data_IF_157356420163
#
_entry.id   IF_157356420163
#
_cell.length_a   1.000
_cell.length_b   1.000
_cell.length_c   1.000
_cell.angle_alpha   90.00
_cell.angle_beta   90.00
_cell.angle_gamma   90.00
#
_symmetry.space_group_name_H-M   'P 1'
#
loop_
_entity.id
_entity.type
_entity.pdbx_description
1 polymer ?
#
# COMPACT_ATOMS: atom_id res chain seq x y z
N UNK A 1 54.49 -24.80 -54.59
CA UNK A 1 53.97 -23.60 -54.61
C UNK A 1 52.63 -24.31 -53.92
N UNK A 2 51.83 -25.60 -54.09
CA UNK A 2 50.78 -25.69 -53.07
C UNK A 2 51.26 -25.89 -51.66
N UNK A 3 52.04 -26.45 -51.44
CA UNK A 3 52.31 -26.76 -49.93
C UNK A 3 52.29 -25.49 -48.86
N UNK A 4 52.68 -24.09 -49.37
CA UNK A 4 52.95 -22.84 -48.88
C UNK A 4 51.32 -22.29 -48.11
N UNK A 5 50.46 -22.81 -49.58
CA UNK A 5 49.21 -22.37 -49.20
C UNK A 5 48.05 -23.01 -48.11
N UNK A 6 48.57 -24.47 -48.39
CA UNK A 6 47.59 -25.12 -47.40
C UNK A 6 47.72 -24.91 -45.90
N UNK A 7 49.60 -24.35 -45.38
CA UNK A 7 49.39 -24.28 -44.15
C UNK A 7 49.05 -22.79 -44.18
N UNK A 8 48.56 -21.72 -44.87
CA UNK A 8 48.46 -20.65 -44.63
C UNK A 8 46.70 -20.97 -44.28
N UNK A 9 46.08 -21.94 -44.94
CA UNK A 9 44.55 -21.99 -44.86
C UNK A 9 44.67 -22.59 -43.04
N UNK A 10 45.48 -23.46 -42.49
CA UNK A 10 45.36 -24.10 -41.58
C UNK A 10 45.40 -23.37 -40.37
N UNK A 11 46.21 -22.23 -40.78
CA UNK A 11 46.68 -21.19 -39.67
C UNK A 11 46.05 -20.07 -39.24
N UNK A 12 44.69 -19.64 -40.30
CA UNK A 12 44.01 -19.14 -40.47
C UNK A 12 42.69 -19.55 -40.03
N UNK A 13 42.34 -20.86 -40.37
CA UNK A 13 41.41 -22.24 -39.76
C UNK A 13 41.56 -21.73 -37.72
N UNK A 14 42.67 -21.54 -37.58
CA UNK A 14 43.29 -22.14 -36.11
C UNK A 14 43.32 -20.84 -35.41
N UNK A 15 43.47 -20.02 -35.73
CA UNK A 15 43.02 -18.48 -35.67
C UNK A 15 41.71 -18.33 -35.44
N UNK A 16 41.10 -18.57 -36.30
CA UNK A 16 39.22 -18.25 -36.14
C UNK A 16 38.59 -19.21 -35.09
N UNK A 17 38.88 -20.20 -34.83
CA UNK A 17 38.46 -21.27 -33.94
C UNK A 17 39.11 -20.76 -32.63
N UNK A 18 40.24 -20.20 -31.99
CA UNK A 18 41.17 -19.51 -30.95
C UNK A 18 39.61 -18.38 -30.94
N UNK A 19 39.75 -17.26 -31.83
CA UNK A 19 39.15 -16.24 -31.54
C UNK A 19 37.51 -16.46 -30.88
N UNK A 20 36.77 -17.48 -31.99
CA UNK A 20 35.21 -17.80 -31.53
C UNK A 20 35.60 -18.43 -30.08
N UNK A 21 36.12 -19.52 -29.50
CA UNK A 21 36.42 -19.82 -28.18
C UNK A 21 36.37 -18.72 -27.19
N UNK A 22 37.30 -17.46 -27.36
CA UNK A 22 37.82 -16.40 -26.59
C UNK A 22 35.99 -15.56 -26.48
N UNK A 23 35.70 -15.47 -27.70
CA UNK A 23 34.12 -14.67 -27.75
C UNK A 23 33.05 -15.56 -27.24
N UNK A 24 33.12 -16.73 -27.07
CA UNK A 24 31.80 -17.87 -26.22
C UNK A 24 32.35 -17.82 -24.99
N UNK A 25 33.38 -17.83 -24.14
CA UNK A 25 34.23 -17.60 -23.05
C UNK A 25 33.52 -16.41 -21.88
N UNK A 26 33.63 -14.88 -22.97
CA UNK A 26 33.32 -13.89 -22.86
C UNK A 26 31.94 -13.52 -22.63
N UNK A 27 31.07 -14.15 -23.67
CA UNK A 27 29.70 -13.93 -23.59
C UNK A 27 29.27 -14.52 -22.68
N UNK A 28 29.69 -16.07 -22.00
CA UNK A 28 29.09 -16.60 -20.61
C UNK A 28 29.05 -15.76 -19.27
N UNK A 29 30.70 -14.95 -19.28
CA UNK A 29 31.04 -14.53 -18.01
C UNK A 29 30.32 -13.00 -18.54
N UNK A 30 29.61 -12.53 -19.38
CA UNK A 30 28.87 -11.44 -19.24
C UNK A 30 27.28 -12.19 -18.87
N UNK A 31 26.79 -13.24 -19.16
CA UNK A 31 25.16 -13.89 -18.77
C UNK A 31 25.66 -13.85 -17.10
N UNK A 32 26.34 -14.56 -17.05
CA UNK A 32 26.45 -14.79 -15.56
C UNK A 32 26.77 -13.78 -14.65
N UNK A 33 27.19 -12.58 -15.37
CA UNK A 33 27.26 -11.48 -14.20
C UNK A 33 25.84 -10.32 -14.18
N UNK A 34 24.88 -11.02 -15.37
CA UNK A 34 23.50 -10.32 -15.67
C UNK A 34 22.29 -10.87 -14.84
N UNK A 35 22.98 -12.34 -14.17
CA UNK A 35 22.02 -13.04 -13.37
C UNK A 35 21.99 -13.16 -12.04
N UNK A 36 23.05 -12.06 -11.28
CA UNK A 36 22.77 -12.30 -9.98
C UNK A 36 22.23 -10.70 -9.54
N UNK A 37 22.64 -9.34 -10.49
CA UNK A 37 21.96 -7.92 -10.24
C UNK A 37 20.53 -8.19 -10.41
N UNK A 38 20.41 -9.20 -11.17
CA UNK A 38 18.64 -8.91 -11.94
C UNK A 38 17.78 -9.90 -10.52
N UNK A 39 18.20 -10.90 -9.88
CA UNK A 39 17.98 -11.44 -8.64
C UNK A 39 17.59 -10.90 -7.73
N UNK A 40 18.37 -9.74 -6.82
CA UNK A 40 18.56 -9.32 -6.01
C UNK A 40 17.47 -8.08 -6.33
N UNK A 41 16.80 -7.14 -7.41
CA UNK A 41 15.97 -6.88 -8.19
C UNK A 41 15.28 -7.08 -7.73
N UNK A 42 15.13 -8.04 -8.55
CA UNK A 42 13.44 -9.17 -8.24
C UNK A 42 12.71 -9.28 -6.65
N UNK A 43 14.20 -9.25 -5.79
CA UNK A 43 13.94 -9.54 -4.30
C UNK A 43 12.97 -8.53 -3.90
N UNK A 44 14.37 -7.70 -3.70
CA UNK A 44 13.58 -5.84 -3.16
C UNK A 44 11.93 -5.64 -4.31
N UNK A 45 12.04 -5.63 -5.19
CA UNK A 45 10.80 -5.32 -6.13
C UNK A 45 9.70 -6.47 -5.10
N UNK A 46 10.08 -8.02 -5.03
CA UNK A 46 8.77 -8.64 -4.18
C UNK A 46 8.54 -7.79 -2.92
N UNK A 47 9.61 -7.98 -1.95
CA UNK A 47 9.17 -6.70 -0.74
C UNK A 47 9.28 -5.39 -0.99
N UNK A 48 9.35 -4.51 -2.40
CA UNK A 48 8.64 -3.59 -2.26
C UNK A 48 7.23 -3.75 -2.73
N UNK A 49 6.60 -4.62 -3.07
CA UNK A 49 5.05 -5.11 -3.64
C UNK A 49 4.68 -5.46 -2.00
N UNK A 50 5.17 -6.33 -1.50
CA UNK A 50 4.26 -6.66 -0.09
C UNK A 50 4.42 -5.78 0.61
N UNK A 51 3.65 -5.69 1.34
CA UNK A 51 2.95 -4.97 3.12
C UNK A 51 3.89 -5.81 4.02
N UNK A 52 5.09 -4.67 4.53
CA UNK A 52 5.75 -5.07 5.34
C UNK A 52 5.05 -5.77 6.64
N UNK A 53 5.64 -6.90 7.38
CA UNK A 53 5.35 -7.83 8.51
C UNK A 53 4.26 -6.79 9.79
N UNK A 54 3.03 -7.35 9.97
CA UNK A 54 2.39 -6.77 11.10
C UNK A 54 1.00 -5.59 9.87
N UNK A 55 1.43 -5.22 9.14
CA UNK A 55 0.10 -4.70 8.03
C UNK A 55 -0.24 -5.62 6.99
N UNK A 56 -1.67 -5.39 6.54
CA UNK A 56 -2.57 -5.94 5.36
C UNK A 56 -2.80 -5.44 4.08
N UNK A 57 -2.47 -6.18 2.94
CA UNK A 57 -2.71 -5.05 2.09
C UNK A 57 -4.21 -5.22 1.33
N UNK A 58 -5.00 -3.73 0.98
CA UNK A 58 -6.11 -3.85 0.33
C UNK A 58 -5.78 -3.09 -0.85
N UNK A 59 -5.89 -3.42 -1.93
CA UNK A 59 -5.79 -3.13 -3.26
C UNK A 59 -4.22 -2.57 -3.26
N UNK A 60 -3.73 -1.73 -3.59
CA UNK A 60 -2.23 -1.10 -3.65
C UNK A 60 -1.97 -0.26 -2.33
N UNK A 61 -2.60 -0.30 -1.27
CA UNK A 61 -2.39 0.32 0.19
C UNK A 61 -1.99 -0.67 0.93
N UNK A 62 -1.39 -0.26 1.82
CA UNK A 62 -0.92 -1.34 3.10
C UNK A 62 -1.28 -0.21 4.23
N UNK A 63 -1.76 -1.11 5.12
CA UNK A 63 -2.81 -0.72 6.90
C UNK A 63 -2.30 -1.69 7.70
N UNK A 64 -2.38 -0.68 8.67
CA UNK A 64 -1.86 -1.14 9.85
C UNK A 64 -3.40 -0.84 11.29
N UNK A 65 -3.87 -1.48 11.68
CA UNK A 65 -4.86 -1.39 12.55
C UNK A 65 -4.13 -1.41 13.96
N UNK A 66 -4.24 -0.93 15.41
CA UNK A 66 -3.74 -0.75 16.37
C UNK A 66 -5.00 -0.76 17.16
N UNK A 67 -5.27 -2.05 17.58
CA UNK A 67 -6.21 -2.25 19.04
C UNK A 67 -5.62 -2.44 20.20
N UNK A 68 -4.54 -1.92 20.24
CA UNK A 68 -4.36 -1.70 21.86
C UNK A 68 -4.99 -1.05 22.78
N UNK A 69 -5.33 0.47 22.08
CA UNK A 69 -5.89 1.53 23.10
C UNK A 69 -6.95 2.08 21.96
N UNK A 70 -8.26 2.66 22.49
CA UNK A 70 -8.95 3.64 21.88
C UNK A 70 -8.37 4.75 21.98
N UNK A 71 -8.87 5.46 21.09
CA UNK A 71 -8.24 7.08 21.15
C UNK A 71 -8.88 7.91 20.70
N UNK A 72 -8.61 9.41 20.59
CA UNK A 72 -9.26 10.32 20.47
C UNK A 72 -9.00 10.38 18.89
N UNK A 73 -9.81 11.14 17.81
CA UNK A 73 -9.02 10.96 16.37
C UNK A 73 -7.81 12.06 16.17
N UNK A 74 -7.46 12.92 17.16
CA UNK A 74 -5.64 13.16 17.48
C UNK A 74 -5.29 12.22 17.70
N UNK A 75 -4.98 11.96 18.89
CA UNK A 75 -4.32 10.46 19.72
C UNK A 75 -4.04 9.52 18.64
N UNK A 76 -5.27 9.08 17.65
CA UNK A 76 -5.07 7.94 16.59
C UNK A 76 -3.89 8.91 15.65
N UNK A 77 -4.28 10.14 15.37
CA UNK A 77 -3.06 10.60 14.48
C UNK A 77 -1.81 10.73 15.14
N UNK A 78 -1.53 10.96 16.03
CA UNK A 78 -0.27 11.17 16.76
C UNK A 78 0.32 9.47 16.70
N UNK A 79 -0.37 8.42 17.09
CA UNK A 79 0.03 7.29 17.28
C UNK A 79 0.15 6.53 15.72
N UNK A 80 0.05 6.90 14.76
CA UNK A 80 0.43 6.49 13.24
C UNK A 80 1.94 7.59 13.23
N UNK A 81 1.56 8.94 13.25
CA UNK A 81 3.15 9.62 13.44
C UNK A 81 4.38 8.72 13.89
N UNK A 82 4.13 8.63 15.16
CA UNK A 82 5.04 7.58 16.01
C UNK A 82 5.50 6.31 15.34
N UNK A 83 5.04 5.93 14.39
CA UNK A 83 4.96 4.64 13.67
C UNK A 83 5.50 4.87 12.47
N UNK A 84 5.85 5.81 12.47
CA UNK A 84 6.18 6.71 11.17
C UNK A 84 4.93 6.58 9.85
N UNK A 85 3.96 6.70 10.17
CA UNK A 85 2.85 6.32 9.31
C UNK A 85 1.83 7.52 9.27
N UNK A 86 1.02 7.44 8.38
CA UNK A 86 -0.43 8.53 8.40
C UNK A 86 -1.55 7.98 9.10
N UNK A 87 -2.51 8.66 9.17
CA UNK A 87 -4.00 8.42 9.17
C UNK A 87 -4.66 8.01 8.17
N UNK A 88 -4.94 6.58 8.48
CA UNK A 88 -5.43 6.66 6.42
C UNK A 88 -7.19 7.16 5.49
N UNK A 89 -6.51 7.28 4.60
CA UNK A 89 -7.23 7.38 2.95
C UNK A 89 -7.41 5.95 2.72
N UNK A 90 -7.93 5.69 2.92
CA UNK A 90 -8.62 4.49 1.84
C UNK A 90 -9.06 4.43 0.63
N UNK A 91 -8.50 3.77 -0.71
CA UNK A 91 -8.88 4.13 -2.24
C UNK A 91 -10.50 3.15 -2.29
N UNK A 92 -10.11 2.10 -1.31
CA UNK A 92 -11.37 1.01 -1.08
C UNK A 92 -11.96 0.74 0.02
N UNK A 93 -12.48 1.96 0.76
CA UNK A 93 -12.51 1.57 2.15
C UNK A 93 -14.14 0.61 2.49
N UNK A 94 -14.70 0.14 1.27
CA UNK A 94 -15.65 -0.75 1.34
C UNK A 94 -14.62 -2.36 1.47
N UNK A 95 -13.96 -2.73 0.98
CA UNK A 95 -13.58 -3.49 1.28
C UNK A 95 -12.34 -3.71 2.27
N UNK A 96 -12.22 -2.40 2.61
CA UNK A 96 -11.09 -2.21 3.95
C UNK A 96 -11.95 -2.58 5.00
N UNK A 97 -13.05 -2.15 5.18
CA UNK A 97 -14.04 -2.20 6.31
C UNK A 97 -14.75 -3.97 6.25
N UNK A 98 -14.34 -4.58 5.52
CA UNK A 98 -14.63 -6.16 5.12
C UNK A 98 -13.84 -6.61 5.60
N UNK A 99 -12.50 -6.76 5.26
CA UNK A 99 -11.27 -7.01 5.65
C UNK A 99 -11.15 -7.00 7.33
N UNK A 100 -10.95 -5.53 7.86
CA UNK A 100 -11.20 -5.11 9.13
C UNK A 100 -12.54 -5.90 10.21
N UNK A 101 -13.72 -6.43 9.75
CA UNK A 101 -14.89 -6.80 10.34
C UNK A 101 -14.22 -8.21 10.48
N UNK A 102 -14.03 -8.72 9.33
CA UNK A 102 -13.77 -10.06 8.90
C UNK A 102 -12.42 -10.80 9.92
N UNK A 103 -11.60 -9.95 9.68
CA UNK A 103 -10.38 -10.89 10.27
C UNK A 103 -9.33 -10.29 11.92
N UNK A 104 -10.44 -9.18 12.44
CA UNK A 104 -10.45 -8.37 13.20
C UNK A 104 -12.00 -8.65 14.30
N UNK A 105 -11.82 -8.83 15.34
CA UNK A 105 -12.28 -8.69 15.91
C UNK A 105 -12.96 -7.44 16.65
N UNK A 106 -13.24 -6.33 15.71
CA UNK A 106 -13.62 -5.10 16.48
C UNK A 106 -14.55 -4.64 16.73
N UNK A 107 -15.21 -5.07 18.57
CA UNK A 107 -16.33 -4.48 19.37
C UNK A 107 -16.06 -2.37 18.67
N UNK A 108 -14.75 -1.84 18.10
CA UNK A 108 -15.47 -0.75 17.56
C UNK A 108 -14.73 -0.39 15.95
N UNK A 109 -15.02 1.22 15.98
CA UNK A 109 -14.76 1.58 14.65
C UNK A 109 -13.49 2.40 14.51
N UNK A 110 -12.85 2.32 13.36
CA UNK A 110 -11.50 3.27 13.31
C UNK A 110 -11.72 4.53 12.57
N UNK A 111 -10.58 5.07 12.90
CA UNK A 111 -10.61 6.73 12.61
C UNK A 111 -9.73 6.69 11.46
N UNK A 112 -10.44 7.39 10.34
CA UNK A 112 -10.19 7.88 9.03
C UNK A 112 -9.35 9.16 9.24
N UNK A 113 -7.99 9.54 8.20
CA UNK A 113 -7.83 10.93 7.62
C UNK A 113 -8.59 11.85 7.70
N UNK A 114 -9.72 12.16 8.16
CA UNK A 114 -10.42 13.12 7.18
C UNK A 114 -11.46 14.26 8.69
N UNK A 115 -11.72 15.17 8.25
CA UNK A 115 -11.68 16.35 8.92
C UNK A 115 -12.70 17.35 8.98
N UNK A 116 -13.86 18.09 9.35
CA UNK A 116 -14.78 19.24 8.59
C UNK A 116 -14.08 20.74 9.17
N UNK A 117 -14.28 21.26 7.59
CA UNK A 117 -14.04 22.67 7.84
C UNK A 117 -15.20 23.78 8.01
N UNK A 118 -16.22 23.55 8.51
CA UNK A 118 -17.67 23.72 8.33
C UNK A 118 -18.42 23.49 7.36
N UNK A 119 -18.02 23.48 5.95
CA UNK A 119 -18.44 23.04 5.07
C UNK A 119 -18.81 21.69 4.29
N UNK A 120 -17.89 20.67 4.64
CA UNK A 120 -17.40 19.59 4.12
C UNK A 120 -16.34 18.59 4.99
N UNK A 121 -16.39 17.89 5.33
CA UNK A 121 -15.64 16.37 5.46
C UNK A 121 -14.39 16.81 4.29
N UNK A 122 -13.15 17.16 4.72
CA UNK A 122 -11.60 17.45 4.16
C UNK A 122 -10.96 16.31 4.76
N UNK A 123 -10.37 15.77 3.61
CA UNK A 123 -8.95 14.57 3.76
C UNK A 123 -7.39 15.60 4.17
N UNK A 124 -7.02 15.43 5.32
CA UNK A 124 -5.91 16.14 5.46
C UNK A 124 -5.11 15.65 5.14
N UNK A 125 -4.27 14.75 3.95
CA UNK A 125 -3.18 14.25 3.47
C UNK A 125 -3.38 15.17 1.92
N UNK A 126 -4.69 15.24 1.92
CA UNK A 126 -3.98 15.85 0.16
C UNK A 126 -4.99 17.05 -0.08
N UNK A 127 -5.95 17.35 0.92
CA UNK A 127 -7.26 18.17 1.38
C UNK A 127 -8.48 18.27 0.19
N UNK A 128 -8.56 17.05 -0.17
CA UNK A 128 -10.06 16.90 -1.59
C UNK A 128 -10.93 16.30 -0.58
N UNK A 129 -12.01 17.45 -0.84
CA UNK A 129 -13.01 17.21 0.07
C UNK A 129 -14.26 16.44 -0.73
N UNK A 130 -14.53 15.79 0.55
CA UNK A 130 -16.02 14.16 0.22
C UNK A 130 -17.00 15.09 0.17
N UNK A 131 -17.78 14.53 -1.12
CA UNK A 131 -18.71 15.44 -1.43
C UNK A 131 -19.87 14.97 -0.38
N UNK A 132 -20.80 15.87 0.03
CA UNK A 132 -22.12 15.64 0.94
C UNK A 132 -22.90 14.16 0.19
N UNK A 133 -22.93 14.20 -0.97
CA UNK A 133 -23.44 13.25 -2.03
C UNK A 133 -22.68 11.89 -2.15
N UNK A 134 -21.40 11.71 -1.71
CA UNK A 134 -20.58 10.62 -1.48
C UNK A 134 -21.29 9.00 -1.14
N UNK A 135 -21.40 8.20 -2.23
CA UNK A 135 -22.47 7.04 -2.03
C UNK A 135 -21.63 5.90 -0.63
N UNK A 136 -20.71 6.62 -0.12
CA UNK A 136 -20.22 5.85 0.92
C UNK A 136 -20.23 5.74 2.48
N UNK A 137 -21.39 7.00 2.44
CA UNK A 137 -22.11 7.73 3.57
C UNK A 137 -23.24 6.61 4.51
N UNK A 138 -22.66 6.19 5.20
CA UNK A 138 -24.07 5.62 5.99
C UNK A 138 -25.34 6.55 6.01
N UNK A 139 -26.33 5.94 6.38
CA UNK A 139 -27.60 6.91 5.64
C UNK A 139 -27.44 7.79 7.08
N UNK A 140 -27.57 8.81 6.22
CA UNK A 140 -28.10 10.13 7.22
C UNK A 140 -26.66 10.86 7.11
N UNK A 141 -25.77 10.82 7.22
CA UNK A 141 -24.46 11.26 7.03
C UNK A 141 -23.79 11.53 5.71
N UNK A 142 -23.26 12.95 5.30
CA UNK A 142 -22.26 13.51 6.53
C UNK A 142 -23.95 14.60 7.20
N UNK A 143 -24.77 14.82 6.74
CA UNK A 143 -25.67 15.91 7.59
C UNK A 143 -25.04 17.35 7.99
N UNK A 144 -25.01 17.83 8.93
CA UNK A 144 -24.69 18.84 9.94
C UNK A 144 -23.69 18.45 10.11
N UNK A 145 -22.80 17.29 10.17
CA UNK A 145 -21.75 16.75 10.80
C UNK A 145 -20.20 16.92 9.96
N UNK A 146 -19.86 18.43 9.60
CA UNK A 146 -19.11 18.50 8.77
C UNK A 146 -18.28 20.01 9.23
N UNK A 147 -18.16 20.22 10.83
CA UNK A 147 -18.23 20.69 11.44
C UNK A 147 -16.44 20.87 11.46
N UNK A 148 -15.70 21.91 12.31
CA UNK A 148 -14.19 21.67 12.64
C UNK A 148 -14.34 20.82 14.00
N UNK A 149 -15.30 19.85 14.35
CA UNK A 149 -15.67 19.26 15.40
C UNK A 149 -15.72 17.78 14.87
N UNK A 150 -15.85 17.56 13.57
CA UNK A 150 -16.63 16.31 13.07
C UNK A 150 -15.38 15.61 12.45
N UNK A 151 -14.99 14.27 13.24
CA UNK A 151 -14.01 13.59 12.16
C UNK A 151 -13.99 12.16 11.67
N UNK A 152 -13.18 12.09 10.33
CA UNK A 152 -14.52 10.58 9.97
C UNK A 152 -13.69 9.33 9.91
N UNK A 153 -14.74 8.75 10.52
CA UNK A 153 -14.72 7.37 11.02
C UNK A 153 -14.93 6.26 10.09
N UNK A 154 -14.50 4.90 10.18
CA UNK A 154 -14.61 4.08 9.28
C UNK A 154 -15.51 2.72 10.09
N UNK A 155 -16.90 2.95 9.98
CA UNK A 155 -17.84 1.43 10.56
C UNK A 155 -17.64 0.45 10.52
N UNK A 156 -16.62 0.13 11.20
CA UNK A 156 -16.02 -1.52 11.12
C UNK A 156 -16.59 -2.00 12.12
N UNK A 157 -17.88 -2.11 12.79
CA UNK A 157 -18.85 -2.94 13.53
C UNK A 157 -19.52 -3.78 12.70
N UNK A 158 -19.25 -5.24 12.93
CA UNK A 158 -19.83 -5.99 12.32
C UNK A 158 -21.84 -5.69 12.15
N UNK A 159 -22.24 -5.30 13.36
CA UNK A 159 -23.73 -4.71 13.28
C UNK A 159 -24.48 -3.90 12.16
N UNK A 160 -23.16 -2.52 11.81
CA UNK A 160 -23.86 -2.21 10.79
C UNK A 160 -23.21 -2.46 9.38
N UNK A 161 -22.14 -3.02 9.41
CA UNK A 161 -21.61 -3.79 7.96
C UNK A 161 -23.10 -4.45 7.24
N UNK A 162 -23.89 -5.52 8.29
CA UNK A 162 -24.92 -6.18 8.07
C UNK A 162 -25.67 -5.40 7.67
N UNK A 163 -26.38 -4.11 8.59
CA UNK A 163 -27.56 -3.29 7.66
C UNK A 163 -27.13 -2.67 6.73
N UNK A 164 -25.75 -1.91 6.44
CA UNK A 164 -25.45 -1.12 5.18
C UNK A 164 -23.78 -1.26 4.44
N UNK A 165 -23.55 -2.84 3.81
CA UNK A 165 -22.20 -3.10 3.92
C UNK A 165 -21.30 -2.30 3.08
N UNK A 166 -21.97 -1.22 1.87
CA UNK A 166 -21.13 -0.57 1.33
C UNK A 166 -21.29 0.96 1.55
N UNK A 167 -21.75 0.87 3.02
CA UNK A 167 -22.00 2.96 3.67
C UNK A 167 -20.68 3.01 4.49
N UNK A 168 -19.63 2.48 4.29
CA UNK A 168 -18.51 2.74 5.37
C UNK A 168 -18.33 3.93 6.43
N UNK A 169 -18.55 5.48 5.66
CA UNK A 169 -17.69 6.43 6.48
C UNK A 169 -19.32 6.91 7.13
N UNK A 170 -18.81 7.34 8.39
CA UNK A 170 -19.65 8.41 9.83
C UNK A 170 -18.58 9.23 10.10
N UNK A 171 -18.85 11.01 10.18
CA UNK A 171 -18.40 11.60 10.67
C UNK A 171 -18.72 11.05 12.44
N UNK A 172 -17.92 11.11 13.36
CA UNK A 172 -18.13 11.58 14.43
C UNK A 172 -17.19 12.14 15.10
N UNK A 173 -17.48 12.84 16.67
CA UNK A 173 -16.49 14.02 17.21
C UNK A 173 -15.62 13.54 17.58
N UNK A 174 -14.79 14.56 17.00
CA UNK A 174 -13.15 14.34 17.26
C UNK A 174 -12.49 14.12 18.35
N UNK A 175 -13.19 14.25 19.68
CA UNK A 175 -12.70 14.33 20.66
C UNK A 175 -13.40 12.42 21.32
N UNK A 176 -13.86 11.63 20.70
CA UNK A 176 -14.52 10.54 20.98
C UNK A 176 -13.11 9.52 20.84
N UNK A 177 -13.19 9.21 22.16
CA UNK A 177 -12.35 8.13 22.76
C UNK A 177 -12.52 6.52 22.45
N UNK A 178 -13.27 6.34 21.93
CA UNK A 178 -13.78 4.79 21.81
C UNK A 178 -13.30 4.12 20.02
N UNK A 179 -12.77 4.84 19.31
CA UNK A 179 -12.05 4.12 18.48
C UNK A 179 -11.17 3.96 18.05
N UNK A 180 -10.21 3.00 17.06
CA UNK A 180 -9.04 2.85 17.08
C UNK A 180 -8.30 3.28 16.13
N UNK A 181 -7.05 3.59 16.25
CA UNK A 181 -6.09 4.02 15.12
C UNK A 181 -5.77 2.96 13.68
N UNK A 182 -6.23 3.19 12.69
CA UNK A 182 -6.05 3.00 11.16
C UNK A 182 -5.01 3.76 10.54
N UNK A 183 -3.96 3.68 10.58
CA UNK A 183 -2.55 3.64 10.20
C UNK A 183 -2.18 3.07 8.46
N UNK A 184 -2.07 4.05 7.56
CA UNK A 184 -1.58 3.86 6.36
C UNK A 184 -0.14 3.89 6.30
N UNK A 185 1.27 2.76 5.34
CA UNK A 185 2.11 3.03 4.77
C UNK A 185 2.40 2.78 3.68
#
# INVERSE_FOLDING_TARGET
MESMNSKLLNLLSDNLAAANSQLDSKVKEMEENLTDPHSELESSIKDARACTAGFFRIGNQCFKLFTDARRSWHSAKIKCQDEGLQQAKPNDPVTLRKYIVDNFDTKYSAWLGARGDNTALKWERNGMRISSSNPLWFTGYPGRYVTTSSCLSLRSKSVFMKKQPSHPFQPSRCTATFLYALCEG
#
